data_IF_702795126841
#
_entry.id   IF_702795126841
#
_cell.length_a   1.000
_cell.length_b   1.000
_cell.length_c   1.000
_cell.angle_alpha   90.00
_cell.angle_beta   90.00
_cell.angle_gamma   90.00
#
_symmetry.space_group_name_H-M   'P 1'
#
loop_
_entity.id
_entity.type
_entity.pdbx_description
1 polymer ?
2 polymer ?
3 non-polymer ?
4 water ?
#
# COMPACT_ATOMS: atom_id res chain seq x y z
N UNK A 1 15.90 -15.52 -29.77
CA UNK A 1 15.77 -14.12 -29.39
C UNK A 1 17.12 -13.41 -29.42
N UNK A 2 17.14 -12.17 -28.96
CA UNK A 2 18.36 -11.38 -28.93
C UNK A 2 18.79 -11.11 -27.49
N UNK A 3 20.09 -11.03 -27.27
CA UNK A 3 20.63 -10.79 -25.93
C UNK A 3 21.16 -9.36 -25.77
N UNK A 4 20.65 -8.67 -24.75
CA UNK A 4 21.07 -7.30 -24.45
C UNK A 4 21.98 -7.28 -23.22
N UNK A 5 23.07 -6.54 -23.32
CA UNK A 5 24.03 -6.43 -22.21
C UNK A 5 24.28 -4.98 -21.81
N UNK A 6 24.21 -4.72 -20.51
CA UNK A 6 24.48 -3.39 -19.98
C UNK A 6 25.29 -3.48 -18.69
N UNK A 7 25.94 -2.39 -18.32
CA UNK A 7 26.66 -2.34 -17.05
C UNK A 7 25.73 -1.76 -15.98
N UNK A 8 25.17 -2.64 -15.16
CA UNK A 8 24.18 -2.24 -14.17
C UNK A 8 24.73 -2.19 -12.75
N UNK A 9 24.24 -1.24 -11.96
CA UNK A 9 24.68 -1.06 -10.59
C UNK A 9 23.78 -1.82 -9.62
N UNK A 10 24.37 -2.65 -8.76
CA UNK A 10 23.62 -3.39 -7.74
C UNK A 10 22.85 -2.44 -6.83
N UNK A 11 21.55 -2.68 -6.67
CA UNK A 11 20.69 -1.80 -5.89
C UNK A 11 21.03 -1.77 -4.41
N UNK A 12 21.18 -2.94 -3.82
CA UNK A 12 21.47 -3.05 -2.39
C UNK A 12 22.94 -3.32 -2.13
N UNK A 13 23.75 -3.27 -3.18
CA UNK A 13 25.17 -3.50 -3.07
C UNK A 13 25.93 -2.26 -2.66
N UNK A 14 27.27 -2.36 -2.58
CA UNK A 14 28.15 -1.25 -2.20
C UNK A 14 28.57 -0.41 -3.41
N UNK A 15 27.65 -0.25 -4.37
CA UNK A 15 27.87 0.60 -5.54
C UNK A 15 29.02 0.12 -6.41
N UNK A 16 28.96 -1.13 -6.85
CA UNK A 16 29.97 -1.70 -7.73
C UNK A 16 29.33 -2.25 -9.00
N UNK A 17 29.19 -1.40 -10.03
CA UNK A 17 28.56 -1.76 -11.30
C UNK A 17 29.19 -2.98 -11.95
N UNK A 18 28.36 -3.85 -12.51
CA UNK A 18 28.84 -5.07 -13.17
C UNK A 18 28.07 -5.34 -14.44
N UNK A 19 28.53 -6.30 -15.23
CA UNK A 19 27.87 -6.65 -16.48
C UNK A 19 26.62 -7.48 -16.23
N UNK A 20 25.54 -7.13 -16.93
CA UNK A 20 24.29 -7.86 -16.82
C UNK A 20 23.68 -8.11 -18.20
N UNK A 21 23.42 -9.37 -18.51
CA UNK A 21 22.83 -9.74 -19.79
C UNK A 21 21.45 -10.38 -19.60
N UNK A 22 20.53 -10.07 -20.50
CA UNK A 22 19.18 -10.64 -20.43
C UNK A 22 18.54 -10.82 -21.80
N UNK A 23 17.56 -11.73 -21.87
CA UNK A 23 16.83 -11.98 -23.10
C UNK A 23 15.33 -12.02 -22.82
N UNK A 24 14.56 -12.47 -23.81
CA UNK A 24 13.11 -12.59 -23.70
C UNK A 24 12.46 -11.27 -23.28
N UNK A 25 12.84 -10.19 -23.95
CA UNK A 25 12.31 -8.86 -23.64
C UNK A 25 10.95 -8.61 -24.25
N UNK A 26 9.98 -8.31 -23.40
CA UNK A 26 8.62 -8.01 -23.86
C UNK A 26 7.96 -7.03 -22.90
N UNK A 27 7.04 -6.22 -23.42
CA UNK A 27 6.34 -5.24 -22.62
C UNK A 27 5.19 -5.87 -21.85
N UNK A 28 5.15 -5.65 -20.54
CA UNK A 28 4.07 -6.17 -19.71
C UNK A 28 3.33 -5.04 -19.01
N UNK A 29 3.67 -3.80 -19.36
CA UNK A 29 3.03 -2.66 -18.74
C UNK A 29 3.37 -1.34 -19.40
N UNK A 30 2.33 -0.52 -19.61
CA UNK A 30 2.51 0.81 -20.16
C UNK A 30 1.73 1.85 -19.36
N UNK A 31 2.33 3.02 -19.15
CA UNK A 31 1.69 4.09 -18.41
C UNK A 31 2.32 5.44 -18.67
N UNK A 32 1.74 6.48 -18.08
CA UNK A 32 2.27 7.83 -18.21
C UNK A 32 3.64 7.95 -17.55
N UNK A 33 3.90 7.07 -16.58
CA UNK A 33 5.18 7.04 -15.89
C UNK A 33 6.29 6.56 -16.82
N UNK A 34 5.93 5.61 -17.69
CA UNK A 34 6.90 5.00 -18.59
C UNK A 34 6.49 3.60 -18.99
N UNK A 35 7.47 2.75 -19.28
CA UNK A 35 7.21 1.40 -19.76
C UNK A 35 7.78 0.35 -18.80
N UNK A 36 7.11 -0.79 -18.70
CA UNK A 36 7.60 -1.89 -17.87
C UNK A 36 7.82 -3.15 -18.72
N UNK A 37 9.06 -3.63 -18.73
CA UNK A 37 9.43 -4.81 -19.50
C UNK A 37 9.57 -6.04 -18.62
N UNK A 38 9.37 -7.22 -19.22
CA UNK A 38 9.75 -8.47 -18.58
C UNK A 38 11.00 -8.97 -19.28
N UNK A 39 11.87 -9.67 -18.54
CA UNK A 39 13.10 -10.18 -19.10
C UNK A 39 13.63 -11.37 -18.31
N UNK A 40 14.44 -12.18 -18.97
CA UNK A 40 15.05 -13.35 -18.33
C UNK A 40 16.56 -13.19 -18.30
N UNK A 41 17.15 -13.32 -17.12
CA UNK A 41 18.58 -13.16 -16.96
C UNK A 41 19.34 -14.31 -17.62
N UNK A 42 20.39 -13.99 -18.35
CA UNK A 42 21.19 -15.00 -19.04
C UNK A 42 21.97 -15.86 -18.04
N UNK A 43 22.22 -15.31 -16.86
CA UNK A 43 23.01 -16.00 -15.84
C UNK A 43 22.20 -17.06 -15.11
N UNK A 44 21.30 -16.61 -14.23
CA UNK A 44 20.55 -17.52 -13.37
C UNK A 44 19.28 -18.04 -14.04
N UNK A 45 18.84 -17.38 -15.09
CA UNK A 45 17.64 -17.78 -15.80
C UNK A 45 16.38 -17.31 -15.09
N UNK A 46 16.56 -16.38 -14.16
CA UNK A 46 15.45 -15.84 -13.38
C UNK A 46 14.75 -14.71 -14.14
N UNK A 47 13.45 -14.59 -13.94
CA UNK A 47 12.66 -13.53 -14.56
C UNK A 47 12.73 -12.25 -13.74
N UNK A 48 12.84 -11.12 -14.42
CA UNK A 48 12.83 -9.82 -13.75
C UNK A 48 11.91 -8.85 -14.47
N UNK A 49 11.52 -7.80 -13.77
CA UNK A 49 10.74 -6.72 -14.37
C UNK A 49 11.62 -5.48 -14.49
N UNK A 50 11.55 -4.82 -15.64
CA UNK A 50 12.36 -3.63 -15.87
C UNK A 50 11.49 -2.38 -16.03
N UNK A 51 11.51 -1.52 -15.02
CA UNK A 51 10.73 -0.30 -15.03
C UNK A 51 11.53 0.85 -15.63
N UNK A 52 11.21 1.20 -16.88
CA UNK A 52 11.97 2.21 -17.60
C UNK A 52 11.25 3.55 -17.60
N UNK A 53 11.85 4.53 -16.91
CA UNK A 53 11.27 5.87 -16.82
C UNK A 53 12.25 6.94 -17.26
N UNK A 54 11.74 8.15 -17.49
CA UNK A 54 12.57 9.27 -17.87
C UNK A 54 13.25 9.91 -16.66
N UNK A 55 14.34 10.62 -16.91
CA UNK A 55 15.05 11.31 -15.83
C UNK A 55 15.61 12.64 -16.33
N UNK A 56 15.32 13.71 -15.59
CA UNK A 56 15.78 15.04 -15.94
C UNK A 56 17.29 15.17 -15.81
N UNK A 57 17.89 14.25 -15.06
CA UNK A 57 19.35 14.16 -14.88
C UNK A 57 19.97 15.34 -14.14
N UNK A 58 19.25 16.46 -14.07
CA UNK A 58 19.72 17.62 -13.32
C UNK A 58 19.48 17.40 -11.83
N UNK A 59 18.55 16.51 -11.50
CA UNK A 59 18.20 16.23 -10.12
C UNK A 59 18.10 14.72 -9.87
N UNK A 60 18.31 14.31 -8.63
CA UNK A 60 18.30 12.90 -8.26
C UNK A 60 16.90 12.32 -8.24
N UNK A 61 16.80 11.04 -8.63
CA UNK A 61 15.52 10.34 -8.65
C UNK A 61 15.11 9.88 -7.26
N UNK A 62 13.98 10.39 -6.78
CA UNK A 62 13.50 10.10 -5.43
C UNK A 62 13.16 8.63 -5.24
N UNK A 63 12.51 8.04 -6.24
CA UNK A 63 12.09 6.64 -6.18
C UNK A 63 13.29 5.71 -6.05
N UNK A 64 14.34 6.00 -6.81
CA UNK A 64 15.55 5.19 -6.78
C UNK A 64 16.24 5.24 -5.42
N UNK A 65 16.43 6.45 -4.90
CA UNK A 65 17.11 6.65 -3.63
C UNK A 65 16.38 6.00 -2.45
N UNK A 66 15.07 5.82 -2.59
CA UNK A 66 14.30 5.13 -1.55
C UNK A 66 14.45 3.61 -1.69
N UNK A 67 14.34 3.11 -2.91
CA UNK A 67 14.45 1.68 -3.18
C UNK A 67 15.80 1.10 -2.77
N UNK A 68 16.86 1.91 -2.88
CA UNK A 68 18.21 1.45 -2.53
C UNK A 68 18.38 1.25 -1.04
N UNK A 69 17.43 1.77 -0.26
CA UNK A 69 17.50 1.69 1.19
C UNK A 69 16.63 0.55 1.71
N UNK A 70 15.91 -0.11 0.82
CA UNK A 70 14.93 -1.11 1.22
C UNK A 70 15.37 -2.55 0.95
N UNK A 71 15.33 -3.38 1.98
CA UNK A 71 15.60 -4.80 1.85
C UNK A 71 14.63 -5.58 2.76
N UNK A 72 13.51 -5.99 2.20
CA UNK A 72 12.48 -6.68 2.98
C UNK A 72 11.78 -7.73 2.13
N UNK A 73 11.33 -8.80 2.77
CA UNK A 73 10.71 -9.91 2.07
C UNK A 73 9.37 -9.55 1.44
N UNK A 74 8.70 -8.54 2.00
CA UNK A 74 7.40 -8.12 1.50
C UNK A 74 7.42 -6.81 0.72
N UNK A 75 8.61 -6.37 0.35
CA UNK A 75 8.79 -5.27 -0.58
C UNK A 75 9.55 -5.80 -1.80
N UNK A 76 9.09 -5.46 -2.99
CA UNK A 76 9.77 -5.89 -4.21
C UNK A 76 11.22 -5.37 -4.20
N UNK A 77 12.16 -6.27 -4.47
CA UNK A 77 13.57 -5.93 -4.35
C UNK A 77 14.12 -5.27 -5.60
N UNK A 78 15.02 -4.31 -5.40
CA UNK A 78 15.71 -3.67 -6.50
C UNK A 78 16.98 -4.46 -6.83
N UNK A 79 16.95 -5.20 -7.93
CA UNK A 79 18.09 -6.00 -8.34
C UNK A 79 19.26 -5.11 -8.76
N UNK A 80 19.08 -4.42 -9.87
CA UNK A 80 20.10 -3.52 -10.38
C UNK A 80 19.46 -2.23 -10.87
N UNK A 81 20.27 -1.33 -11.40
CA UNK A 81 19.77 -0.15 -12.11
C UNK A 81 20.83 0.41 -13.05
N UNK A 82 20.38 0.92 -14.19
CA UNK A 82 21.28 1.48 -15.19
C UNK A 82 20.60 2.56 -16.03
N UNK A 83 21.39 3.23 -16.86
CA UNK A 83 20.87 4.32 -17.70
C UNK A 83 21.01 4.01 -19.18
N UNK A 84 20.00 4.38 -19.96
CA UNK A 84 20.02 4.14 -21.39
C UNK A 84 19.14 5.14 -22.13
N UNK A 85 18.96 4.93 -23.42
CA UNK A 85 18.06 5.74 -24.22
C UNK A 85 16.83 4.92 -24.58
N UNK A 86 15.95 5.51 -25.37
CA UNK A 86 14.74 4.83 -25.80
C UNK A 86 13.96 5.72 -26.74
N UNK A 87 12.62 5.67 -26.64
CA UNK A 87 11.79 6.56 -27.42
C UNK A 87 12.13 7.98 -27.00
N UNK A 88 11.95 8.93 -27.91
CA UNK A 88 12.35 10.32 -27.68
C UNK A 88 13.84 10.42 -27.42
N UNK A 89 14.64 10.37 -28.47
CA UNK A 89 16.09 10.39 -28.36
C UNK A 89 16.60 11.69 -27.78
N UNK A 90 17.85 11.66 -27.33
CA UNK A 90 18.52 12.79 -26.68
C UNK A 90 18.07 13.03 -25.23
N UNK A 91 17.56 11.99 -24.59
CA UNK A 91 17.23 12.04 -23.17
C UNK A 91 17.64 10.77 -22.44
N UNK A 92 17.88 10.89 -21.14
CA UNK A 92 18.36 9.77 -20.34
C UNK A 92 17.22 9.01 -19.67
N UNK A 93 17.22 7.69 -19.82
CA UNK A 93 16.21 6.85 -19.19
C UNK A 93 16.79 6.08 -18.00
N UNK A 94 16.02 6.03 -16.92
CA UNK A 94 16.41 5.25 -15.74
C UNK A 94 15.73 3.89 -15.75
N UNK A 95 16.54 2.84 -15.66
CA UNK A 95 16.01 1.48 -15.69
C UNK A 95 16.13 0.79 -14.33
N UNK A 96 14.97 0.47 -13.74
CA UNK A 96 14.94 -0.25 -12.47
C UNK A 96 14.68 -1.74 -12.70
N UNK A 97 15.68 -2.56 -12.42
CA UNK A 97 15.52 -4.01 -12.54
C UNK A 97 14.98 -4.57 -11.22
N UNK A 98 13.75 -5.08 -11.27
CA UNK A 98 13.06 -5.52 -10.06
C UNK A 98 12.71 -7.01 -10.11
N UNK A 99 12.40 -7.57 -8.94
CA UNK A 99 11.88 -8.94 -8.86
C UNK A 99 10.57 -9.03 -9.62
N UNK A 100 10.46 -10.02 -10.51
CA UNK A 100 9.23 -10.25 -11.25
C UNK A 100 8.23 -11.00 -10.38
N UNK A 101 7.04 -10.42 -10.21
CA UNK A 101 5.98 -11.07 -9.46
C UNK A 101 4.72 -11.16 -10.33
N UNK A 102 4.23 -12.39 -10.56
CA UNK A 102 3.17 -12.71 -11.53
C UNK A 102 1.88 -11.91 -11.36
N UNK A 103 1.25 -11.99 -10.19
CA UNK A 103 -0.08 -11.41 -10.00
C UNK A 103 -0.09 -10.16 -9.13
N UNK A 104 -1.29 -9.61 -8.96
CA UNK A 104 -1.54 -8.52 -8.03
C UNK A 104 -2.76 -8.87 -7.19
N UNK A 105 -2.88 -8.27 -6.01
CA UNK A 105 -4.02 -8.50 -5.13
C UNK A 105 -5.33 -8.12 -5.83
N UNK A 106 -5.28 -7.04 -6.61
CA UNK A 106 -6.46 -6.55 -7.32
C UNK A 106 -7.02 -7.57 -8.32
N UNK A 107 -6.15 -8.10 -9.17
CA UNK A 107 -6.56 -9.07 -10.19
C UNK A 107 -7.13 -10.34 -9.57
N UNK A 108 -6.57 -10.75 -8.43
CA UNK A 108 -7.03 -11.94 -7.72
C UNK A 108 -8.41 -11.70 -7.12
N UNK A 109 -8.57 -10.58 -6.43
CA UNK A 109 -9.86 -10.22 -5.84
C UNK A 109 -10.91 -9.98 -6.92
N UNK A 110 -10.46 -9.49 -8.07
CA UNK A 110 -11.34 -9.23 -9.20
C UNK A 110 -11.89 -10.54 -9.76
N UNK A 111 -11.13 -11.62 -9.61
CA UNK A 111 -11.55 -12.94 -10.08
C UNK A 111 -12.81 -13.40 -9.34
N UNK A 112 -12.73 -13.41 -8.01
CA UNK A 112 -13.85 -13.84 -7.17
C UNK A 112 -15.05 -12.91 -7.35
N UNK A 113 -14.78 -11.65 -7.67
CA UNK A 113 -15.83 -10.66 -7.86
C UNK A 113 -16.72 -10.99 -9.07
N UNK A 114 -16.10 -11.22 -10.21
CA UNK A 114 -16.85 -11.55 -11.43
C UNK A 114 -17.26 -13.02 -11.44
N UNK A 115 -16.74 -13.79 -10.50
CA UNK A 115 -17.16 -15.17 -10.33
C UNK A 115 -18.22 -15.25 -9.23
N UNK A 116 -18.59 -14.08 -8.73
CA UNK A 116 -19.63 -13.95 -7.70
C UNK A 116 -19.33 -14.76 -6.45
N UNK A 117 -18.05 -14.91 -6.14
CA UNK A 117 -17.63 -15.64 -4.95
C UNK A 117 -16.97 -14.70 -3.95
N UNK A 118 -16.60 -15.24 -2.80
CA UNK A 118 -15.96 -14.45 -1.75
C UNK A 118 -14.53 -14.94 -1.53
N UNK A 119 -13.58 -14.00 -1.52
CA UNK A 119 -12.19 -14.32 -1.22
C UNK A 119 -12.10 -14.90 0.19
N UNK A 120 -11.63 -16.15 0.30
CA UNK A 120 -11.51 -16.86 1.58
C UNK A 120 -10.73 -16.05 2.62
N UNK A 121 -11.20 -16.09 3.86
CA UNK A 121 -10.65 -15.27 4.94
C UNK A 121 -9.15 -15.50 5.15
N UNK A 122 -8.70 -16.74 4.93
CA UNK A 122 -7.29 -17.09 5.10
C UNK A 122 -6.40 -16.25 4.19
N UNK A 123 -6.88 -15.95 2.99
CA UNK A 123 -6.14 -15.09 2.07
C UNK A 123 -6.23 -13.63 2.48
N UNK A 124 -7.38 -13.26 3.05
CA UNK A 124 -7.56 -11.91 3.58
C UNK A 124 -6.60 -11.70 4.75
N UNK A 125 -6.44 -12.74 5.56
CA UNK A 125 -5.52 -12.69 6.68
C UNK A 125 -4.07 -12.63 6.20
N UNK A 126 -3.72 -13.51 5.25
CA UNK A 126 -2.37 -13.57 4.71
C UNK A 126 -1.93 -12.27 4.03
N UNK A 127 -2.77 -11.76 3.13
CA UNK A 127 -2.42 -10.58 2.35
C UNK A 127 -2.31 -9.32 3.20
N UNK A 128 -3.27 -9.12 4.09
CA UNK A 128 -3.29 -7.94 4.95
C UNK A 128 -2.12 -7.94 5.93
N UNK A 129 -1.79 -9.09 6.48
CA UNK A 129 -0.69 -9.21 7.44
C UNK A 129 0.63 -8.78 6.81
N UNK A 130 0.93 -9.36 5.65
CA UNK A 130 2.18 -9.07 4.94
C UNK A 130 2.25 -7.60 4.50
N UNK A 131 1.09 -6.98 4.32
CA UNK A 131 1.02 -5.58 3.95
C UNK A 131 1.48 -4.69 5.09
N UNK A 132 0.88 -4.87 6.26
CA UNK A 132 1.27 -4.13 7.46
C UNK A 132 2.72 -4.36 7.81
N UNK A 133 3.19 -5.59 7.56
CA UNK A 133 4.58 -5.93 7.81
C UNK A 133 5.51 -5.11 6.94
N UNK A 134 5.08 -4.87 5.69
CA UNK A 134 5.84 -4.04 4.78
C UNK A 134 5.74 -2.59 5.20
N UNK A 135 4.56 -2.19 5.66
CA UNK A 135 4.31 -0.84 6.13
C UNK A 135 5.12 -0.53 7.38
N UNK A 136 5.20 -1.50 8.28
CA UNK A 136 5.97 -1.34 9.52
C UNK A 136 7.44 -1.11 9.21
N UNK A 137 7.92 -1.77 8.16
CA UNK A 137 9.31 -1.66 7.73
C UNK A 137 9.67 -0.25 7.26
N UNK A 138 8.98 0.21 6.23
CA UNK A 138 9.30 1.51 5.61
C UNK A 138 9.02 2.70 6.54
N UNK A 139 8.09 2.53 7.48
CA UNK A 139 7.76 3.57 8.43
C UNK A 139 8.91 3.81 9.40
N UNK A 140 9.67 2.76 9.69
CA UNK A 140 10.82 2.87 10.57
C UNK A 140 11.93 3.72 9.95
N UNK A 141 11.84 3.93 8.64
CA UNK A 141 12.76 4.81 7.94
C UNK A 141 12.12 6.17 7.70
N UNK A 142 10.89 6.33 8.19
CA UNK A 142 10.14 7.56 7.99
C UNK A 142 9.67 7.71 6.56
N UNK A 143 9.69 6.61 5.82
CA UNK A 143 9.27 6.61 4.42
C UNK A 143 7.80 6.25 4.29
N UNK A 144 7.03 7.13 3.65
CA UNK A 144 5.61 6.91 3.44
C UNK A 144 5.31 6.60 1.98
N UNK A 145 4.66 5.46 1.74
CA UNK A 145 4.38 4.99 0.39
C UNK A 145 3.41 5.91 -0.35
N UNK A 146 2.35 6.31 0.34
CA UNK A 146 1.37 7.29 -0.16
C UNK A 146 0.48 6.83 -1.32
N UNK A 147 0.71 5.62 -1.84
CA UNK A 147 -0.11 5.12 -2.94
C UNK A 147 -0.54 3.67 -2.71
N UNK A 148 -0.90 3.35 -1.47
CA UNK A 148 -1.32 2.01 -1.13
C UNK A 148 -2.68 1.66 -1.72
N UNK A 149 -2.67 0.71 -2.66
CA UNK A 149 -3.87 0.24 -3.31
C UNK A 149 -3.64 -1.21 -3.75
N UNK A 150 -4.73 -1.97 -3.98
CA UNK A 150 -4.58 -3.39 -4.34
C UNK A 150 -3.74 -3.61 -5.59
N UNK A 151 -3.76 -2.65 -6.51
CA UNK A 151 -3.00 -2.77 -7.75
C UNK A 151 -1.50 -2.82 -7.48
N UNK A 152 -1.06 -2.12 -6.43
CA UNK A 152 0.35 -2.06 -6.08
C UNK A 152 0.80 -3.18 -5.15
N UNK A 153 -0.08 -4.15 -4.93
CA UNK A 153 0.23 -5.29 -4.07
C UNK A 153 0.41 -6.55 -4.91
N UNK A 154 1.66 -6.91 -5.16
CA UNK A 154 1.98 -8.03 -6.04
C UNK A 154 1.92 -9.37 -5.32
N UNK A 155 1.43 -10.38 -6.02
CA UNK A 155 1.25 -11.71 -5.42
C UNK A 155 1.92 -12.82 -6.22
N UNK A 156 2.42 -13.82 -5.50
CA UNK A 156 2.86 -15.06 -6.12
C UNK A 156 1.92 -16.17 -5.65
N UNK A 157 0.97 -16.56 -6.52
CA UNK A 157 -0.10 -17.52 -6.23
C UNK A 157 0.41 -18.82 -5.60
N UNK A 158 1.59 -19.26 -6.00
CA UNK A 158 2.16 -20.50 -5.48
C UNK A 158 2.57 -20.39 -4.02
N UNK A 159 3.41 -19.41 -3.70
CA UNK A 159 3.93 -19.26 -2.34
C UNK A 159 3.05 -18.37 -1.47
N UNK A 160 2.07 -17.72 -2.10
CA UNK A 160 1.18 -16.78 -1.40
C UNK A 160 1.96 -15.67 -0.70
N UNK A 161 2.98 -15.16 -1.38
CA UNK A 161 3.80 -14.09 -0.83
C UNK A 161 3.46 -12.74 -1.46
N UNK A 162 3.28 -11.73 -0.62
CA UNK A 162 2.96 -10.38 -1.09
C UNK A 162 4.20 -9.49 -1.11
N UNK A 163 4.33 -8.70 -2.16
CA UNK A 163 5.42 -7.75 -2.29
C UNK A 163 4.94 -6.38 -2.75
N UNK A 164 5.05 -5.39 -1.87
CA UNK A 164 4.65 -4.02 -2.18
C UNK A 164 5.53 -3.43 -3.28
N UNK A 165 4.93 -2.66 -4.19
CA UNK A 165 5.68 -2.07 -5.29
C UNK A 165 5.25 -0.63 -5.57
N UNK A 166 5.78 -0.07 -6.64
CA UNK A 166 5.48 1.30 -7.06
C UNK A 166 5.73 2.34 -5.98
N UNK A 167 6.99 2.72 -5.81
CA UNK A 167 7.38 3.74 -4.85
C UNK A 167 7.54 5.09 -5.55
N UNK A 168 6.83 5.26 -6.66
CA UNK A 168 6.92 6.48 -7.45
C UNK A 168 6.29 7.68 -6.76
N UNK A 169 5.38 7.42 -5.84
CA UNK A 169 4.72 8.49 -5.10
C UNK A 169 5.18 8.51 -3.64
N UNK A 170 6.17 7.68 -3.34
CA UNK A 170 6.72 7.60 -1.99
C UNK A 170 7.58 8.80 -1.65
N UNK A 171 7.63 9.15 -0.37
CA UNK A 171 8.39 10.30 0.10
C UNK A 171 8.70 10.17 1.59
N UNK A 172 9.94 10.51 1.97
CA UNK A 172 10.33 10.50 3.37
C UNK A 172 9.73 11.71 4.08
N UNK A 173 8.75 11.47 4.94
CA UNK A 173 8.04 12.54 5.62
C UNK A 173 8.84 13.14 6.77
N UNK A 174 9.22 14.40 6.63
CA UNK A 174 9.91 15.12 7.67
C UNK A 174 8.93 15.95 8.49
N UNK A 175 8.99 15.80 9.81
CA UNK A 175 8.06 16.47 10.72
C UNK A 175 8.18 17.99 10.62
N UNK A 176 7.04 18.65 10.44
CA UNK A 176 7.00 20.10 10.40
C UNK A 176 7.37 20.68 9.05
N UNK A 177 7.27 19.86 8.01
CA UNK A 177 7.57 20.32 6.65
C UNK A 177 6.40 20.03 5.71
N UNK A 178 6.08 20.99 4.83
CA UNK A 178 4.93 20.93 3.92
C UNK A 178 4.93 19.68 3.04
N UNK A 179 3.74 19.22 2.68
CA UNK A 179 3.60 18.03 1.83
C UNK A 179 2.45 18.18 0.83
N UNK A 180 2.64 17.60 -0.35
CA UNK A 180 1.62 17.60 -1.39
C UNK A 180 0.38 16.84 -0.93
N UNK A 181 -0.79 17.45 -1.10
CA UNK A 181 -2.04 16.85 -0.66
C UNK A 181 -2.80 16.20 -1.81
N UNK A 182 -2.40 16.47 -3.05
CA UNK A 182 -3.05 15.86 -4.21
C UNK A 182 -2.45 14.49 -4.52
N UNK A 183 -1.72 13.96 -3.54
CA UNK A 183 -1.12 12.65 -3.68
C UNK A 183 -2.17 11.58 -3.38
N UNK A 184 -1.78 10.32 -3.56
CA UNK A 184 -2.61 9.15 -3.27
C UNK A 184 -3.66 8.84 -4.34
N UNK A 185 -4.03 7.57 -4.42
CA UNK A 185 -4.99 7.11 -5.41
C UNK A 185 -6.38 7.19 -4.83
N UNK A 186 -7.34 7.60 -5.65
CA UNK A 186 -8.71 7.76 -5.18
C UNK A 186 -9.26 6.40 -4.78
N UNK A 187 -10.30 6.43 -3.94
CA UNK A 187 -10.87 5.27 -3.25
C UNK A 187 -10.09 4.94 -1.99
N UNK A 188 -8.81 5.32 -1.96
CA UNK A 188 -7.92 4.94 -0.86
C UNK A 188 -7.29 6.17 -0.20
N UNK A 189 -7.81 7.34 -0.52
CA UNK A 189 -7.34 8.59 0.07
C UNK A 189 -7.79 8.70 1.52
N UNK A 190 -6.89 9.15 2.39
CA UNK A 190 -7.23 9.43 3.77
C UNK A 190 -8.11 10.67 3.83
N UNK A 191 -8.99 10.77 4.85
CA UNK A 191 -9.88 11.92 4.97
C UNK A 191 -9.13 13.25 5.08
N UNK A 192 -7.98 13.23 5.76
CA UNK A 192 -7.18 14.43 5.90
C UNK A 192 -6.59 14.86 4.55
N UNK A 193 -6.30 13.88 3.69
CA UNK A 193 -5.80 14.16 2.35
C UNK A 193 -6.89 14.84 1.51
N UNK A 194 -8.13 14.38 1.67
CA UNK A 194 -9.26 14.95 0.95
C UNK A 194 -9.55 16.36 1.42
N UNK A 195 -9.31 16.62 2.71
CA UNK A 195 -9.51 17.94 3.28
C UNK A 195 -8.39 18.91 2.95
N UNK A 196 -7.40 18.43 2.20
CA UNK A 196 -6.31 19.29 1.74
C UNK A 196 -5.21 19.49 2.74
N UNK A 197 -5.22 18.70 3.81
CA UNK A 197 -4.19 18.81 4.84
C UNK A 197 -2.80 18.53 4.28
N UNK A 198 -1.83 19.34 4.70
CA UNK A 198 -0.45 19.20 4.23
C UNK A 198 0.45 18.75 5.38
N UNK A 199 -0.15 18.57 6.56
CA UNK A 199 0.60 18.19 7.74
C UNK A 199 0.35 16.73 8.11
N UNK A 200 -0.01 15.92 7.11
CA UNK A 200 -0.34 14.52 7.34
C UNK A 200 0.88 13.67 7.65
N UNK A 201 0.66 12.55 8.34
CA UNK A 201 1.73 11.63 8.71
C UNK A 201 1.72 10.38 7.84
N UNK A 202 2.41 9.34 8.30
CA UNK A 202 2.47 8.07 7.57
C UNK A 202 1.22 7.24 7.80
N UNK A 203 0.34 7.72 8.68
CA UNK A 203 -0.89 7.02 9.01
C UNK A 203 -1.91 7.06 7.87
N UNK A 204 -1.58 7.78 6.80
CA UNK A 204 -2.42 7.78 5.61
C UNK A 204 -2.37 6.41 4.92
N UNK A 205 -1.24 5.72 5.09
CA UNK A 205 -1.08 4.38 4.54
C UNK A 205 -1.97 3.40 5.29
N UNK A 206 -2.14 3.64 6.58
CA UNK A 206 -2.97 2.79 7.41
C UNK A 206 -4.44 2.90 6.99
N UNK A 207 -4.87 4.11 6.63
CA UNK A 207 -6.22 4.32 6.12
C UNK A 207 -6.42 3.56 4.81
N UNK A 208 -5.42 3.63 3.95
CA UNK A 208 -5.47 2.95 2.66
C UNK A 208 -5.56 1.44 2.84
N UNK A 209 -4.78 0.92 3.79
CA UNK A 209 -4.82 -0.51 4.10
C UNK A 209 -6.19 -0.91 4.60
N UNK A 210 -6.82 -0.02 5.36
CA UNK A 210 -8.16 -0.23 5.86
C UNK A 210 -9.17 -0.32 4.73
N UNK A 211 -8.96 0.47 3.69
CA UNK A 211 -9.81 0.43 2.51
C UNK A 211 -9.62 -0.89 1.77
N UNK A 212 -8.38 -1.37 1.72
CA UNK A 212 -8.06 -2.63 1.07
C UNK A 212 -8.71 -3.80 1.81
N UNK A 213 -8.54 -3.82 3.13
CA UNK A 213 -9.14 -4.86 3.97
C UNK A 213 -10.66 -4.91 3.78
N UNK A 214 -11.28 -3.74 3.77
CA UNK A 214 -12.73 -3.65 3.59
C UNK A 214 -13.15 -4.13 2.20
N UNK A 215 -12.39 -3.73 1.18
CA UNK A 215 -12.70 -4.12 -0.20
C UNK A 215 -12.60 -5.63 -0.40
N UNK A 216 -11.64 -6.25 0.29
CA UNK A 216 -11.46 -7.69 0.21
C UNK A 216 -12.64 -8.45 0.84
N UNK A 217 -13.20 -7.87 1.89
CA UNK A 217 -14.34 -8.47 2.57
C UNK A 217 -15.64 -8.16 1.85
N UNK A 218 -15.71 -6.99 1.24
CA UNK A 218 -16.95 -6.51 0.64
C UNK A 218 -17.10 -6.90 -0.83
N UNK A 219 -15.98 -7.13 -1.50
CA UNK A 219 -16.00 -7.51 -2.90
C UNK A 219 -15.99 -6.31 -3.84
N UNK A 220 -16.14 -5.13 -3.27
CA UNK A 220 -16.10 -3.88 -4.03
C UNK A 220 -15.49 -2.78 -3.16
N UNK A 221 -14.96 -1.72 -3.79
CA UNK A 221 -14.40 -0.60 -3.03
C UNK A 221 -15.43 0.02 -2.10
N UNK A 222 -15.02 0.30 -0.86
CA UNK A 222 -15.95 0.80 0.16
C UNK A 222 -16.26 2.29 0.00
N UNK A 223 -15.31 3.04 -0.56
CA UNK A 223 -15.46 4.49 -0.73
C UNK A 223 -15.26 4.93 -2.17
N UNK A 224 -16.21 4.60 -3.06
CA UNK A 224 -16.09 4.99 -4.46
C UNK A 224 -16.48 6.45 -4.70
N UNK A 225 -15.96 7.06 -5.77
CA UNK A 225 -16.27 8.43 -6.09
C UNK A 225 -15.20 9.10 -6.95
N UNK A 226 -15.64 9.89 -7.93
CA UNK A 226 -14.73 10.58 -8.82
C UNK A 226 -14.02 11.74 -8.11
N UNK A 227 -14.80 12.59 -7.44
CA UNK A 227 -14.27 13.75 -6.75
C UNK A 227 -14.02 13.47 -5.28
N UNK A 228 -13.33 14.40 -4.61
CA UNK A 228 -13.03 14.27 -3.20
C UNK A 228 -14.29 14.28 -2.34
N UNK A 229 -15.23 15.15 -2.69
CA UNK A 229 -16.50 15.24 -1.99
C UNK A 229 -17.29 13.94 -2.10
N UNK A 230 -17.29 13.35 -3.30
CA UNK A 230 -17.97 12.08 -3.54
C UNK A 230 -17.49 11.00 -2.57
N UNK A 231 -16.18 10.86 -2.46
CA UNK A 231 -15.57 9.89 -1.56
C UNK A 231 -15.91 10.20 -0.11
N UNK A 232 -15.85 11.49 0.23
CA UNK A 232 -16.07 11.92 1.61
C UNK A 232 -17.50 11.64 2.04
N UNK A 233 -18.44 11.78 1.11
CA UNK A 233 -19.84 11.45 1.36
C UNK A 233 -19.98 9.96 1.71
N UNK A 234 -19.26 9.11 0.98
CA UNK A 234 -19.28 7.68 1.24
C UNK A 234 -18.70 7.35 2.61
N UNK A 235 -17.62 8.03 2.97
CA UNK A 235 -16.98 7.83 4.27
C UNK A 235 -17.92 8.25 5.40
N UNK A 236 -18.49 9.44 5.27
CA UNK A 236 -19.43 9.97 6.25
C UNK A 236 -20.66 9.07 6.39
N UNK A 237 -21.07 8.45 5.28
CA UNK A 237 -22.22 7.54 5.30
C UNK A 237 -21.95 6.26 6.09
N UNK A 238 -20.68 6.02 6.42
CA UNK A 238 -20.31 4.86 7.23
C UNK A 238 -19.89 5.26 8.63
N UNK A 239 -18.87 6.10 8.72
CA UNK A 239 -18.31 6.52 10.01
C UNK A 239 -19.17 7.56 10.72
N UNK A 240 -20.08 8.17 9.98
CA UNK A 240 -20.88 9.26 10.53
C UNK A 240 -20.16 10.58 10.33
N UNK A 241 -20.86 11.69 10.55
CA UNK A 241 -20.26 13.00 10.42
C UNK A 241 -19.18 13.20 11.48
N UNK A 242 -17.96 13.54 11.06
CA UNK A 242 -16.84 13.71 11.99
C UNK A 242 -17.05 14.84 12.98
N UNK A 243 -16.63 14.64 14.23
CA UNK A 243 -16.77 15.65 15.27
C UNK A 243 -15.81 16.81 15.03
N UNK A 244 -16.02 17.92 15.72
CA UNK A 244 -15.21 19.11 15.53
C UNK A 244 -13.72 18.88 15.79
N UNK A 245 -13.40 18.13 16.83
CA UNK A 245 -12.00 17.84 17.15
C UNK A 245 -11.41 16.82 16.18
N UNK A 246 -12.24 15.93 15.67
CA UNK A 246 -11.80 14.99 14.63
C UNK A 246 -11.45 15.77 13.37
N UNK A 247 -12.24 16.80 13.08
CA UNK A 247 -11.96 17.68 11.96
C UNK A 247 -10.68 18.47 12.24
N UNK A 248 -10.49 18.88 13.49
CA UNK A 248 -9.27 19.58 13.89
C UNK A 248 -8.03 18.71 13.68
N UNK A 249 -8.16 17.43 13.98
CA UNK A 249 -7.06 16.49 13.82
C UNK A 249 -6.67 16.34 12.35
N UNK A 250 -7.65 16.41 11.46
CA UNK A 250 -7.41 16.27 10.03
C UNK A 250 -6.97 17.60 9.42
N UNK A 251 -7.92 18.53 9.29
CA UNK A 251 -7.61 19.89 8.83
C UNK A 251 -8.34 20.92 9.68
N UNK A 252 -7.58 21.72 10.45
CA UNK A 252 -8.11 22.76 11.34
C UNK A 252 -8.91 23.83 10.60
N UNK A 253 -8.66 23.99 9.31
CA UNK A 253 -9.31 25.02 8.51
C UNK A 253 -10.80 24.76 8.27
N UNK A 254 -11.26 23.56 8.63
CA UNK A 254 -12.66 23.19 8.43
C UNK A 254 -13.39 22.98 9.75
N UNK A 255 -12.77 23.46 10.83
CA UNK A 255 -13.30 23.26 12.18
C UNK A 255 -14.67 23.89 12.42
N UNK A 256 -14.88 25.08 11.88
CA UNK A 256 -16.11 25.83 12.13
C UNK A 256 -16.92 26.05 10.86
N UNK A 257 -17.60 25.00 10.39
CA UNK A 257 -18.41 25.11 9.18
C UNK A 257 -19.85 24.63 9.35
N UNK A 258 -20.06 23.86 10.42
CA UNK A 258 -21.36 23.28 10.72
C UNK A 258 -21.91 22.41 9.59
N UNK A 259 -21.36 21.21 9.45
CA UNK A 259 -21.85 20.24 8.48
C UNK A 259 -23.05 19.52 9.07
N UNK A 260 -24.00 19.11 8.21
CA UNK A 260 -25.15 18.32 8.67
C UNK A 260 -24.71 17.05 9.37
N UNK A 261 -25.33 16.74 10.51
CA UNK A 261 -24.93 15.60 11.31
C UNK A 261 -25.61 14.31 10.85
N UNK A 262 -24.81 13.39 10.33
CA UNK A 262 -25.33 12.11 9.82
C UNK A 262 -24.94 10.97 10.75
N UNK A 263 -25.93 10.15 11.12
CA UNK A 263 -25.70 9.02 12.00
C UNK A 263 -24.80 7.97 11.35
N UNK A 264 -23.85 7.45 12.12
CA UNK A 264 -22.93 6.43 11.62
C UNK A 264 -23.67 5.12 11.35
N UNK A 265 -23.25 4.43 10.30
CA UNK A 265 -23.81 3.12 9.98
C UNK A 265 -23.01 2.05 10.70
N UNK A 266 -23.69 1.17 11.45
CA UNK A 266 -23.05 0.11 12.22
C UNK A 266 -22.14 -0.77 11.35
N UNK A 267 -20.94 -1.05 11.84
CA UNK A 267 -19.96 -1.84 11.10
C UNK A 267 -20.47 -3.23 10.76
N UNK A 268 -21.32 -3.78 11.62
CA UNK A 268 -21.86 -5.12 11.42
C UNK A 268 -22.83 -5.15 10.24
N UNK A 269 -23.54 -4.05 10.02
CA UNK A 269 -24.46 -3.95 8.89
C UNK A 269 -23.74 -3.58 7.60
N UNK A 270 -22.47 -3.19 7.73
CA UNK A 270 -21.67 -2.83 6.56
C UNK A 270 -21.29 -4.04 5.74
N UNK A 271 -20.68 -5.03 6.39
CA UNK A 271 -20.24 -6.24 5.72
C UNK A 271 -21.32 -7.32 5.71
N UNK A 272 -21.03 -8.43 5.02
CA UNK A 272 -21.92 -9.58 5.03
C UNK A 272 -21.98 -10.18 6.43
N UNK A 273 -23.11 -10.83 6.77
CA UNK A 273 -23.25 -11.47 8.09
C UNK A 273 -22.25 -12.62 8.28
N UNK A 274 -21.65 -13.07 7.20
CA UNK A 274 -20.68 -14.16 7.24
C UNK A 274 -19.32 -13.67 7.76
N UNK A 275 -19.15 -12.36 7.83
CA UNK A 275 -17.88 -11.75 8.21
C UNK A 275 -17.55 -11.99 9.67
N UNK A 276 -16.32 -12.48 9.94
CA UNK A 276 -15.80 -12.66 11.30
C UNK A 276 -15.70 -11.33 12.04
N UNK A 277 -16.07 -11.32 13.33
CA UNK A 277 -16.07 -10.12 14.17
C UNK A 277 -14.68 -9.49 14.29
N UNK A 278 -13.64 -10.33 14.29
CA UNK A 278 -12.27 -9.85 14.39
C UNK A 278 -11.89 -8.97 13.21
N UNK A 279 -12.33 -9.36 12.02
CA UNK A 279 -12.10 -8.58 10.81
C UNK A 279 -12.77 -7.21 10.93
N UNK A 280 -14.00 -7.22 11.43
CA UNK A 280 -14.76 -6.00 11.64
C UNK A 280 -14.08 -5.12 12.69
N UNK A 281 -13.56 -5.76 13.74
CA UNK A 281 -12.87 -5.06 14.81
C UNK A 281 -11.60 -4.38 14.30
N UNK A 282 -10.80 -5.14 13.54
CA UNK A 282 -9.57 -4.64 12.93
C UNK A 282 -9.87 -3.43 12.05
N UNK A 283 -10.95 -3.53 11.28
CA UNK A 283 -11.31 -2.47 10.33
C UNK A 283 -11.69 -1.17 11.04
N UNK A 284 -12.41 -1.28 12.15
CA UNK A 284 -12.88 -0.11 12.88
C UNK A 284 -11.73 0.68 13.52
N UNK A 285 -10.69 -0.03 13.92
CA UNK A 285 -9.51 0.60 14.50
C UNK A 285 -8.52 1.02 13.42
N UNK A 286 -8.85 0.70 12.17
CA UNK A 286 -8.03 1.10 11.03
C UNK A 286 -8.59 2.36 10.39
N UNK A 287 -9.89 2.34 10.12
CA UNK A 287 -10.56 3.48 9.50
C UNK A 287 -11.09 4.45 10.56
N UNK A 288 -10.22 5.38 10.97
CA UNK A 288 -10.57 6.38 11.97
C UNK A 288 -10.29 7.76 11.41
N UNK A 289 -11.14 8.74 11.75
CA UNK A 289 -10.94 10.11 11.31
C UNK A 289 -9.64 10.68 11.85
N UNK A 290 -9.39 10.45 13.14
CA UNK A 290 -8.17 10.91 13.78
C UNK A 290 -6.99 10.00 13.45
N UNK A 291 -5.98 10.55 12.77
CA UNK A 291 -4.79 9.81 12.32
C UNK A 291 -4.07 9.10 13.47
N UNK A 292 -3.95 9.78 14.60
CA UNK A 292 -3.27 9.22 15.76
C UNK A 292 -4.06 8.10 16.40
N UNK A 293 -5.37 8.08 16.16
CA UNK A 293 -6.24 7.06 16.71
C UNK A 293 -6.14 5.75 15.92
N UNK A 294 -5.63 5.84 14.70
CA UNK A 294 -5.46 4.66 13.85
C UNK A 294 -4.33 3.78 14.37
N UNK A 295 -4.50 2.48 14.24
CA UNK A 295 -3.48 1.52 14.64
C UNK A 295 -2.20 1.73 13.83
N UNK A 296 -1.06 1.41 14.44
CA UNK A 296 0.21 1.40 13.71
C UNK A 296 0.30 0.06 12.99
N UNK A 297 1.03 0.01 11.87
CA UNK A 297 1.23 -1.23 11.10
C UNK A 297 1.67 -2.39 11.98
N UNK A 298 2.65 -2.13 12.86
CA UNK A 298 3.16 -3.15 13.76
C UNK A 298 2.09 -3.59 14.76
N UNK A 299 1.28 -2.63 15.21
CA UNK A 299 0.17 -2.93 16.11
C UNK A 299 -0.91 -3.76 15.42
N UNK A 300 -1.11 -3.51 14.12
CA UNK A 300 -2.12 -4.22 13.34
C UNK A 300 -1.75 -5.69 13.18
N UNK A 301 -0.46 -5.96 13.02
CA UNK A 301 0.01 -7.34 12.86
C UNK A 301 -0.29 -8.17 14.08
N UNK A 302 -0.37 -7.53 15.25
CA UNK A 302 -0.60 -8.23 16.51
C UNK A 302 -2.09 -8.35 16.84
N UNK A 303 -2.95 -7.97 15.91
CA UNK A 303 -4.39 -8.05 16.14
C UNK A 303 -4.84 -9.51 16.19
N UNK A 304 -5.96 -9.76 16.86
CA UNK A 304 -6.47 -11.12 17.04
C UNK A 304 -7.00 -11.72 15.75
N UNK A 305 -7.21 -10.88 14.74
CA UNK A 305 -7.66 -11.34 13.43
C UNK A 305 -6.61 -12.21 12.76
N UNK A 306 -5.35 -12.01 13.14
CA UNK A 306 -4.25 -12.75 12.56
C UNK A 306 -3.77 -13.89 13.45
N UNK A 307 -4.60 -14.28 14.42
CA UNK A 307 -4.25 -15.35 15.35
C UNK A 307 -4.13 -16.70 14.65
N UNK A 308 -4.92 -16.90 13.61
CA UNK A 308 -4.91 -18.14 12.85
C UNK A 308 -3.56 -18.36 12.15
N UNK A 309 -2.91 -17.25 11.78
CA UNK A 309 -1.62 -17.32 11.11
C UNK A 309 -0.51 -17.73 12.06
N UNK A 310 -0.73 -17.50 13.36
CA UNK A 310 0.27 -17.85 14.37
C UNK A 310 0.06 -19.25 14.92
N UNK A 311 -0.87 -19.99 14.32
CA UNK A 311 -1.13 -21.37 14.69
C UNK A 311 -0.09 -22.29 14.04
N UNK A 312 0.48 -23.23 14.81
CA UNK A 312 1.50 -24.13 14.30
C UNK A 312 0.99 -25.05 13.19
N UNK A 313 -0.30 -25.37 13.22
CA UNK A 313 -0.87 -26.30 12.26
C UNK A 313 -1.52 -25.62 11.04
N UNK A 314 -1.22 -24.34 10.85
CA UNK A 314 -1.80 -23.60 9.73
C UNK A 314 -1.21 -24.05 8.40
N UNK A 315 -2.03 -24.06 7.36
CA UNK A 315 -1.60 -24.51 6.05
C UNK A 315 -2.35 -23.78 4.93
N UNK A 316 -1.68 -23.63 3.79
CA UNK A 316 -2.31 -23.04 2.61
C UNK A 316 -3.31 -24.02 2.01
N UNK A 317 -4.37 -23.50 1.38
CA UNK A 317 -5.38 -24.34 0.73
C UNK A 317 -4.81 -25.21 -0.39
N UNK A 318 -3.61 -24.91 -0.86
CA UNK A 318 -2.97 -25.72 -1.89
C UNK A 318 -2.02 -26.78 -1.32
N UNK A 319 -1.90 -26.81 0.00
CA UNK A 319 -1.10 -27.82 0.67
C UNK A 319 0.24 -27.33 1.18
N UNK A 320 0.81 -26.33 0.50
CA UNK A 320 2.12 -25.80 0.86
C UNK A 320 2.10 -25.11 2.22
N UNK A 321 3.29 -24.86 2.76
CA UNK A 321 3.41 -24.16 4.04
C UNK A 321 3.28 -22.66 3.85
N UNK A 322 2.94 -21.97 4.93
CA UNK A 322 2.81 -20.51 4.91
C UNK A 322 4.19 -19.87 4.79
N UNK A 323 4.25 -18.66 4.19
CA UNK A 323 5.53 -17.95 4.06
C UNK A 323 6.12 -17.55 5.40
N UNK A 324 7.33 -17.02 5.39
CA UNK A 324 7.96 -16.54 6.61
C UNK A 324 7.25 -15.29 7.12
N UNK A 325 6.54 -15.44 8.23
CA UNK A 325 5.76 -14.34 8.79
C UNK A 325 6.32 -13.87 10.13
N UNK A 326 7.28 -14.62 10.66
CA UNK A 326 7.76 -14.39 12.02
C UNK A 326 9.23 -13.98 12.06
N UNK A 327 9.83 -13.76 10.89
CA UNK A 327 11.24 -13.38 10.82
C UNK A 327 11.46 -11.87 10.98
N UNK A 328 10.86 -11.30 12.03
CA UNK A 328 11.01 -9.89 12.32
C UNK A 328 12.45 -9.56 12.73
N UNK A 329 12.95 -8.43 12.27
CA UNK A 329 14.27 -7.95 12.69
C UNK A 329 14.12 -6.94 13.81
N UNK A 330 15.23 -6.35 14.24
CA UNK A 330 15.22 -5.37 15.32
C UNK A 330 14.76 -4.01 14.79
N UNK A 331 15.25 -3.63 13.62
CA UNK A 331 14.83 -2.39 12.96
C UNK A 331 13.34 -2.44 12.65
N UNK A 332 12.86 -3.64 12.32
CA UNK A 332 11.46 -3.85 12.00
C UNK A 332 10.59 -3.72 13.24
N UNK A 333 11.16 -4.09 14.39
CA UNK A 333 10.43 -4.04 15.66
C UNK A 333 10.77 -2.78 16.46
N UNK A 334 11.43 -1.83 15.81
CA UNK A 334 11.87 -0.60 16.48
C UNK A 334 10.70 0.23 16.99
N UNK A 335 9.54 0.10 16.35
CA UNK A 335 8.35 0.86 16.73
C UNK A 335 7.89 0.52 18.13
N UNK A 336 7.71 -0.77 18.41
CA UNK A 336 7.25 -1.24 19.71
C UNK A 336 7.76 -2.64 20.01
N UNK A 337 9.02 -2.74 20.46
CA UNK A 337 9.72 -4.01 20.73
C UNK A 337 8.98 -5.05 21.60
N UNK A 338 8.23 -4.63 22.64
CA UNK A 338 7.53 -5.65 23.42
C UNK A 338 6.48 -6.46 22.64
N UNK A 339 6.15 -6.04 21.42
CA UNK A 339 5.16 -6.74 20.61
C UNK A 339 5.65 -8.10 20.11
N UNK A 340 6.94 -8.35 20.25
CA UNK A 340 7.54 -9.61 19.83
C UNK A 340 6.95 -10.81 20.58
N UNK A 341 6.43 -10.55 21.77
CA UNK A 341 5.82 -11.59 22.58
C UNK A 341 4.60 -12.19 21.88
N UNK A 342 3.90 -11.35 21.13
CA UNK A 342 2.72 -11.78 20.39
C UNK A 342 3.06 -12.12 18.93
N UNK A 343 3.78 -11.22 18.28
CA UNK A 343 4.11 -11.37 16.86
C UNK A 343 4.90 -12.64 16.56
N UNK A 344 5.78 -13.03 17.47
CA UNK A 344 6.58 -14.23 17.31
C UNK A 344 6.11 -15.35 18.23
N UNK A 345 5.46 -16.37 17.66
CA UNK A 345 4.96 -17.53 18.41
C UNK A 345 6.09 -18.28 19.09
N UNK A 346 5.79 -19.02 20.17
CA UNK A 346 6.80 -19.78 20.91
C UNK A 346 7.45 -20.87 20.06
N UNK A 347 6.73 -21.35 19.04
CA UNK A 347 7.27 -22.40 18.17
C UNK A 347 8.11 -21.82 17.04
N UNK A 348 8.31 -20.49 17.06
CA UNK A 348 9.10 -19.83 16.04
C UNK A 348 10.47 -19.44 16.57
N UNK A 349 10.48 -18.73 17.70
CA UNK A 349 11.72 -18.28 18.31
C UNK A 349 12.58 -19.43 18.83
N UNK A 350 11.94 -20.39 19.49
CA UNK A 350 12.64 -21.55 20.03
C UNK A 350 12.95 -22.56 18.93
N UNK B 1 -10.39 31.21 -1.25
CA UNK B 1 -11.66 30.68 -0.74
C UNK B 1 -11.89 29.23 -1.15
N UNK B 2 -10.84 28.41 -1.06
CA UNK B 2 -10.95 26.99 -1.36
C UNK B 2 -11.76 26.22 -0.30
N UNK B 3 -11.42 26.35 0.99
CA UNK B 3 -12.20 25.60 1.98
C UNK B 3 -13.66 26.07 2.06
N UNK B 4 -13.91 27.34 1.75
CA UNK B 4 -15.27 27.87 1.79
C UNK B 4 -16.13 27.23 0.70
N UNK B 5 -15.56 27.14 -0.49
CA UNK B 5 -16.26 26.51 -1.62
C UNK B 5 -16.41 25.01 -1.43
N UNK B 6 -15.36 24.38 -0.91
CA UNK B 6 -15.38 22.94 -0.66
C UNK B 6 -16.44 22.56 0.36
N UNK B 7 -16.50 23.32 1.45
CA UNK B 7 -17.44 23.04 2.54
C UNK B 7 -18.89 23.18 2.09
N UNK B 8 -19.17 24.19 1.27
CA UNK B 8 -20.52 24.41 0.76
C UNK B 8 -21.01 23.22 -0.08
N UNK B 9 -20.15 22.72 -0.96
CA UNK B 9 -20.49 21.58 -1.80
C UNK B 9 -20.75 20.34 -0.94
N UNK B 10 -19.95 20.17 0.11
CA UNK B 10 -20.11 19.03 1.00
C UNK B 10 -21.40 19.13 1.81
N UNK B 11 -21.65 20.29 2.38
CA UNK B 11 -22.89 20.53 3.12
C UNK B 11 -24.11 20.30 2.23
N UNK B 12 -24.04 20.79 0.99
CA UNK B 12 -25.09 20.60 0.01
C UNK B 12 -25.36 19.12 -0.25
N UNK B 13 -24.28 18.35 -0.38
CA UNK B 13 -24.39 16.92 -0.63
C UNK B 13 -24.93 16.19 0.58
N UNK B 14 -24.54 16.63 1.77
CA UNK B 14 -24.96 15.99 3.01
C UNK B 14 -26.40 16.31 3.38
N UNK B 15 -26.87 17.48 2.98
CA UNK B 15 -28.26 17.86 3.20
C UNK B 15 -29.20 17.02 2.33
N UNK B 16 -28.65 16.47 1.25
CA UNK B 16 -29.44 15.69 0.31
C UNK B 16 -29.52 14.21 0.71
N UNK B 17 -28.54 13.75 1.46
CA UNK B 17 -28.52 12.35 1.90
C UNK B 17 -29.02 12.24 3.34
N UNK B 18 -29.33 13.38 3.93
CA UNK B 18 -29.84 13.44 5.30
C UNK B 18 -31.16 12.69 5.44
X LIG C 1 0.97 -2.27 -13.54
X LIG C 1 2.06 -1.29 -15.57
X LIG C 1 2.18 -1.61 -14.11
X LIG C 1 2.67 -0.50 -13.30
X LIG C 1 3.85 -0.66 -12.46
X LIG C 1 4.65 -1.86 -12.30
X LIG C 1 5.71 -1.62 -11.39
X LIG C 1 5.58 -0.20 -10.96
X LIG C 1 4.45 0.36 -11.61
X LIG C 1 6.31 0.38 -10.17
X LIG C 1 6.70 -2.53 -10.99
X LIG C 1 6.60 -4.04 -11.18
X LIG C 1 5.91 -4.58 -12.26
X LIG C 1 5.83 -6.00 -12.43
X LIG C 1 6.45 -6.83 -11.56
X LIG C 1 7.17 -6.27 -10.45
X LIG C 1 7.24 -4.88 -10.27
X LIG C 1 3.98 1.72 -11.47
X LIG C 1 5.22 -6.77 -13.40
X LIG C 1 5.35 -8.10 -13.00
X LIG C 1 6.23 -8.12 -11.94
#
# INVERSE_FOLDING_TARGET
>A
SKVTTVVATPGQGPDRPQEVSYTDTKVIGNGSFGVVYQAKLCDSGELVAIKKVLQDKRFKNRELQIMRKLDHCNIVRLRYFFYSSGEKKDEVYLNLVLDYVPETVYRVARHYSRAKQTLPVIYVKLYMYQLFRSLAYIHSFGICHRDIKPQNLLLDPDTAVLKLCDFGSAKQLVRGEPNVSYICSRYYRAPELIFGATDYTSSIDVWSAGCVLAELLLGQPIFPGDSGVDQLVEIIKVLGTPTREQIREMNPNYTEFKFPQIKAHPWTKVFRPRTPPEAIALCSRLLEYTPTARLTPLEACAHSFFDELRDPNVKLPNGRDTPALFNFTTQELSSNPPLATILIPPHARI
>B
VEPQKFAEELIHRLEAVQ
>C hetero
1 CWT CAA CAE CAF NAG CAH NAI CAJ CAK NAL OAM CAN CAO CAP CAQ CAR CAS CAT C21 OAU CAV OAW
#
